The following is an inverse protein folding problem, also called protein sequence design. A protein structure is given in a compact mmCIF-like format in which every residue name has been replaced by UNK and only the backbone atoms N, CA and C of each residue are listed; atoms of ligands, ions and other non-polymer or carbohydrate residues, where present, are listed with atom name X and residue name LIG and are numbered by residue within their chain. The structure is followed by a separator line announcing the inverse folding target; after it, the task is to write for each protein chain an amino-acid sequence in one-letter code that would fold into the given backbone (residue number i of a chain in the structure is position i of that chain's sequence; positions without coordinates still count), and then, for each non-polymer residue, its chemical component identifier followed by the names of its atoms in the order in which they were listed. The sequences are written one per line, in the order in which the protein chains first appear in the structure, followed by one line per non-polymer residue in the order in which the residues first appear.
data_IF_679277054159
#
_entry.id   IF_679277054159
#
_cell.length_a   1.000
_cell.length_b   1.000
_cell.length_c   1.000
_cell.angle_alpha   90.00
_cell.angle_beta   90.00
_cell.angle_gamma   90.00
#
_symmetry.space_group_name_H-M   'P 1'
#
loop_
_entity.id
_entity.type
_entity.pdbx_description
1 polymer ?
#
# COMPACT_ATOMS: atom_id res chain seq x y z
N UNK A 1 48.37 -30.14 -24.51
CA UNK A 1 46.82 -30.00 -23.74
C UNK A 1 46.91 -29.72 -22.64
N UNK A 2 46.72 -28.26 -22.21
CA UNK A 2 46.86 -27.79 -20.70
C UNK A 2 45.26 -27.04 -20.26
N UNK A 3 44.23 -27.92 -19.77
CA UNK A 3 43.04 -27.44 -19.51
C UNK A 3 43.09 -25.93 -18.85
N UNK A 4 42.67 -24.58 -19.14
CA UNK A 4 42.74 -23.86 -17.92
C UNK A 4 41.14 -24.06 -17.44
N UNK A 5 40.94 -24.64 -15.96
CA UNK A 5 40.61 -24.08 -14.97
C UNK A 5 39.83 -22.72 -15.22
N UNK A 6 38.79 -22.74 -15.21
CA UNK A 6 37.69 -21.08 -14.52
C UNK A 6 37.34 -21.44 -13.40
N UNK A 7 37.68 -20.20 -12.51
CA UNK A 7 37.01 -19.65 -11.42
C UNK A 7 35.99 -19.03 -11.22
N UNK A 8 35.44 -18.77 -10.49
CA UNK A 8 34.64 -18.18 -9.83
C UNK A 8 33.56 -17.70 -10.31
N UNK A 9 32.49 -18.57 -10.45
CA UNK A 9 30.99 -18.73 -10.52
C UNK A 9 30.06 -18.61 -9.29
N UNK A 10 30.92 -19.21 -8.24
CA UNK A 10 30.09 -19.62 -6.47
C UNK A 10 30.64 -18.43 -5.86
N UNK A 11 31.72 -17.56 -6.23
CA UNK A 11 31.81 -16.61 -5.56
C UNK A 11 30.89 -15.11 -5.33
N UNK A 12 29.74 -15.48 -6.76
CA UNK A 12 28.89 -14.39 -6.60
C UNK A 12 27.53 -14.72 -6.24
N UNK A 13 27.47 -16.49 -6.38
CA UNK A 13 26.44 -17.02 -5.94
C UNK A 13 26.32 -16.75 -4.41
N UNK A 14 27.44 -16.44 -3.94
CA UNK A 14 27.49 -16.60 -2.28
C UNK A 14 27.16 -15.26 -1.63
N UNK A 15 27.51 -14.05 -2.60
CA UNK A 15 27.08 -13.00 -2.06
C UNK A 15 25.37 -12.37 -2.56
N UNK A 16 25.07 -13.10 -3.09
CA UNK A 16 24.15 -13.02 -3.66
C UNK A 16 22.63 -13.62 -2.41
N UNK A 17 23.43 -14.76 -2.51
CA UNK A 17 22.41 -15.78 -1.33
C UNK A 17 21.87 -14.77 0.03
N UNK A 18 23.98 -14.21 0.30
CA UNK A 18 24.08 -13.31 1.61
C UNK A 18 23.31 -12.11 1.64
N UNK A 19 22.87 -11.70 0.39
CA UNK A 19 22.34 -9.95 0.16
C UNK A 19 20.50 -10.59 0.15
N UNK A 20 20.30 -11.35 0.00
CA UNK A 20 19.04 -12.24 -0.55
C UNK A 20 18.47 -12.64 1.41
N UNK A 21 19.37 -13.29 1.97
CA UNK A 21 19.38 -13.68 3.60
C UNK A 21 19.03 -12.46 4.50
N UNK A 22 19.57 -11.62 4.23
CA UNK A 22 19.83 -10.05 5.20
C UNK A 22 18.32 -9.72 4.91
N UNK A 23 17.46 -9.57 3.52
CA UNK A 23 16.83 -8.85 3.41
C UNK A 23 15.12 -9.24 3.61
N UNK A 24 15.31 -10.58 3.69
CA UNK A 24 14.13 -11.87 3.33
C UNK A 24 13.83 -11.85 4.35
N UNK A 25 13.53 -12.35 5.65
CA UNK A 25 12.77 -12.42 7.15
C UNK A 25 12.34 -11.14 7.39
N UNK A 26 11.45 -10.42 7.60
CA UNK A 26 10.78 -9.33 8.51
C UNK A 26 9.92 -7.90 7.71
N UNK A 27 10.12 -7.98 6.59
CA UNK A 27 9.52 -6.74 6.08
C UNK A 27 8.31 -6.32 6.60
N UNK A 28 7.34 -7.71 7.18
CA UNK A 28 5.79 -7.61 7.76
C UNK A 28 5.59 -7.34 9.37
N UNK A 29 6.69 -7.91 9.38
CA UNK A 29 7.37 -7.57 11.09
C UNK A 29 7.76 -6.36 11.08
N UNK A 30 8.46 -6.16 10.21
CA UNK A 30 8.97 -4.47 10.28
C UNK A 30 8.40 -2.64 9.82
N UNK A 31 6.96 -3.46 9.14
CA UNK A 31 5.88 -2.78 8.55
C UNK A 31 5.21 -2.58 10.05
N UNK A 32 5.58 -2.97 11.46
CA UNK A 32 4.98 -2.82 12.63
C UNK A 32 5.91 -2.85 13.86
N UNK A 33 7.39 -2.44 12.97
CA UNK A 33 7.98 -2.41 14.59
C UNK A 33 8.99 -1.01 14.13
N UNK A 34 9.02 0.01 15.39
CA UNK A 34 9.29 1.20 15.48
C UNK A 34 11.09 0.66 15.36
N UNK A 35 11.97 0.48 14.25
CA UNK A 35 12.93 0.41 14.31
C UNK A 35 14.20 1.73 13.68
N UNK A 36 14.79 2.22 14.70
CA UNK A 36 15.76 2.97 14.39
C UNK A 36 16.77 2.43 12.68
N UNK A 37 17.19 3.42 12.02
CA UNK A 37 17.64 3.21 10.78
C UNK A 37 19.09 2.11 11.08
N UNK A 38 18.65 1.12 10.25
CA UNK A 38 20.27 0.15 10.75
C UNK A 38 21.37 0.61 10.78
N UNK A 39 22.74 0.27 11.49
CA UNK A 39 23.68 0.98 11.69
C UNK A 39 24.32 0.71 10.25
N UNK A 40 25.42 1.42 9.79
CA UNK A 40 25.82 1.31 8.15
C UNK A 40 26.44 0.12 8.49
N UNK A 41 27.03 -0.60 7.15
CA UNK A 41 27.39 -1.78 6.99
C UNK A 41 29.17 -1.47 6.72
N UNK A 42 29.44 -2.13 7.25
CA UNK A 42 30.97 -1.67 7.08
C UNK A 42 31.08 -2.96 6.20
N UNK A 43 31.40 -3.15 4.88
CA UNK A 43 31.84 -3.99 3.71
C UNK A 43 33.43 -3.51 3.60
N UNK A 44 34.21 -4.54 2.99
CA UNK A 44 35.53 -4.09 2.92
C UNK A 44 35.64 -3.30 1.53
N UNK A 45 35.76 -2.38 1.31
CA UNK A 45 35.83 -1.52 0.42
C UNK A 45 37.02 -1.75 -0.76
N UNK A 46 36.88 -1.56 -1.83
CA UNK A 46 37.94 -1.58 -2.71
C UNK A 46 38.27 -0.10 -3.02
N UNK A 47 40.28 0.53 -2.54
CA UNK A 47 39.88 1.75 -2.87
C UNK A 47 39.96 2.42 -3.91
N UNK A 48 39.54 3.13 -4.41
CA UNK A 48 39.29 3.85 -5.38
C UNK A 48 39.35 4.88 -5.47
N UNK A 49 39.45 5.69 -6.68
CA UNK A 49 39.69 6.93 -6.80
C UNK A 49 38.30 8.06 -6.69
N UNK A 50 37.05 7.85 -7.02
CA UNK A 50 35.93 8.15 -7.01
C UNK A 50 35.11 6.90 -6.35
N UNK A 51 33.84 8.01 -5.63
CA UNK A 51 32.80 7.17 -5.45
C UNK A 51 31.89 6.61 -6.27
N UNK A 52 31.15 5.62 -5.97
CA UNK A 52 30.49 4.75 -6.91
C UNK A 52 28.77 4.62 -6.37
N UNK A 53 27.93 4.68 -7.08
CA UNK A 53 26.56 4.69 -7.09
C UNK A 53 25.95 3.82 -7.53
N UNK A 54 25.02 3.20 -6.43
CA UNK A 54 24.30 1.87 -7.55
C UNK A 54 22.53 2.51 -6.86
N UNK A 55 21.40 2.55 -8.16
CA UNK A 55 20.48 3.41 -7.98
C UNK A 55 19.34 2.06 -8.44
N UNK A 56 18.16 1.84 -7.18
CA UNK A 56 16.84 1.24 -7.61
C UNK A 56 15.84 1.88 -7.69
N UNK A 57 14.82 1.52 -8.53
CA UNK A 57 13.86 2.21 -8.48
C UNK A 57 12.52 1.38 -8.36
N UNK A 58 11.58 1.39 -7.89
CA UNK A 58 10.56 0.95 -7.02
C UNK A 58 10.68 -0.78 -7.10
N UNK A 59 9.80 -1.56 -7.77
CA UNK A 59 9.87 -3.28 -7.90
C UNK A 59 9.99 -3.53 -9.64
N UNK A 60 11.68 -3.59 -9.41
CA UNK A 60 11.80 -3.64 -11.20
C UNK A 60 11.70 -2.81 -11.85
N UNK A 61 12.11 -1.86 -12.01
CA UNK A 61 11.79 -0.64 -12.13
C UNK A 61 10.33 0.14 -12.73
N UNK A 62 9.61 -0.65 -11.86
CA UNK A 62 8.06 -0.58 -11.63
C UNK A 62 7.42 0.42 -10.68
N UNK A 63 6.97 1.55 -11.10
CA UNK A 63 6.44 2.39 -9.33
C UNK A 63 4.93 1.67 -9.89
N UNK A 64 4.29 1.50 -8.29
CA UNK A 64 2.98 0.98 -8.07
C UNK A 64 2.35 2.11 -7.18
N UNK A 65 1.64 3.06 -7.69
CA UNK A 65 0.85 4.61 -6.80
C UNK A 65 0.45 4.00 -5.26
N UNK A 66 -0.17 2.98 -5.28
CA UNK A 66 -0.19 2.78 -3.67
C UNK A 66 1.17 2.28 -3.15
N UNK A 67 2.21 1.93 -3.21
CA UNK A 67 3.52 2.01 -2.63
C UNK A 67 3.83 3.11 -2.89
N UNK A 68 4.02 3.84 -3.69
CA UNK A 68 4.46 5.26 -3.62
C UNK A 68 3.84 6.11 -3.10
N UNK A 69 2.83 6.31 -3.03
CA UNK A 69 1.76 7.03 -1.44
C UNK A 69 2.27 6.80 -0.59
N UNK A 70 2.19 5.24 0.00
CA UNK A 70 2.94 4.96 1.30
C UNK A 70 4.07 5.51 1.53
N UNK A 71 5.22 5.17 0.64
CA UNK A 71 6.54 5.90 0.85
C UNK A 71 6.78 7.38 1.16
N UNK A 72 5.72 8.27 0.40
CA UNK A 72 6.13 9.70 0.55
C UNK A 72 5.43 10.19 2.06
N UNK A 73 4.53 9.48 2.35
CA UNK A 73 3.70 9.88 3.66
C UNK A 73 4.74 9.45 5.08
N UNK A 74 6.12 8.77 4.58
CA UNK A 74 6.45 8.11 5.84
C UNK A 74 7.64 9.55 6.01
N UNK A 75 8.30 9.96 7.56
CA UNK A 75 8.95 10.94 7.55
C UNK A 75 10.64 10.11 7.27
N UNK A 76 10.93 11.53 6.50
CA UNK A 76 12.48 10.80 6.09
C UNK A 76 13.44 10.12 6.68
N UNK A 77 13.18 10.54 7.70
CA UNK A 77 13.82 9.37 8.81
C UNK A 77 13.63 8.70 9.71
N UNK A 78 12.78 8.07 9.69
CA UNK A 78 11.98 7.10 10.32
C UNK A 78 11.68 6.19 8.81
N UNK A 79 11.90 6.26 7.19
CA UNK A 79 11.61 5.70 6.42
C UNK A 79 12.22 4.50 6.22
N UNK A 80 11.64 3.29 6.16
CA UNK A 80 11.99 2.00 6.22
C UNK A 80 11.56 1.83 4.62
N UNK A 81 10.68 2.19 3.66
CA UNK A 81 10.44 1.85 2.45
C UNK A 81 10.53 3.08 1.70
N UNK A 82 11.16 2.67 0.47
CA UNK A 82 11.60 3.83 -0.71
C UNK A 82 11.05 3.95 -2.08
N UNK A 83 10.44 4.94 -2.60
CA UNK A 83 10.61 4.71 -4.33
C UNK A 83 11.84 4.48 -5.03
N UNK A 84 12.78 5.04 -4.39
CA UNK A 84 13.95 4.78 -5.35
C UNK A 84 15.05 4.42 -3.86
N UNK A 85 15.65 3.71 -3.88
CA UNK A 85 16.46 3.08 -3.03
C UNK A 85 18.67 3.55 -4.06
N UNK A 86 19.46 4.30 -2.86
CA UNK A 86 20.34 5.13 -3.81
C UNK A 86 21.36 4.53 -2.64
N UNK A 87 22.65 3.34 -3.36
CA UNK A 87 23.66 3.61 -2.43
C UNK A 87 25.13 4.06 -2.83
N UNK A 88 25.56 4.66 -1.98
CA UNK A 88 27.01 4.88 -2.30
C UNK A 88 27.90 4.23 -1.64
N UNK A 89 29.04 4.45 -2.27
CA UNK A 89 30.29 3.83 -1.40
C UNK A 89 31.23 4.50 -1.71
N UNK A 90 31.28 5.63 -0.66
CA UNK A 90 32.89 6.29 -0.92
C UNK A 90 34.06 5.78 -0.76
N UNK A 91 34.59 5.09 -2.03
CA UNK A 91 35.99 4.25 -2.16
C UNK A 91 36.78 5.29 -2.06
N UNK A 92 36.94 6.77 -1.64
CA UNK A 92 37.85 7.91 -1.76
C UNK A 92 38.30 7.64 0.17
N UNK A 93 39.77 8.30 0.15
CA UNK A 93 40.36 8.21 1.52
C UNK A 93 40.07 10.10 2.20
N UNK A 94 38.85 10.93 1.48
CA UNK A 94 38.29 12.06 1.97
C UNK A 94 37.00 11.63 2.46
N UNK A 95 36.54 12.22 3.68
CA UNK A 95 34.79 12.72 4.31
C UNK A 95 34.26 12.94 2.46
N UNK A 96 33.01 12.17 2.30
CA UNK A 96 32.30 12.73 1.17
C UNK A 96 31.10 13.28 2.18
N UNK A 97 30.82 14.63 1.54
CA UNK A 97 29.91 15.63 1.88
C UNK A 97 29.03 15.67 0.36
N UNK A 98 27.70 14.93 0.21
CA UNK A 98 26.94 15.16 -1.02
C UNK A 98 25.55 15.26 -0.78
N UNK A 99 25.01 16.07 -1.78
CA UNK A 99 23.60 16.48 -1.51
C UNK A 99 22.97 15.22 -2.90
N UNK A 100 22.01 14.56 -2.47
CA UNK A 100 21.40 13.42 -3.68
C UNK A 100 20.04 14.52 -4.02
N UNK A 101 19.54 14.12 -5.24
CA UNK A 101 18.45 14.75 -5.93
C UNK A 101 17.96 13.63 -6.75
N UNK A 102 16.60 13.32 -6.32
CA UNK A 102 15.82 12.46 -6.90
C UNK A 102 14.55 13.22 -7.54
N UNK A 103 14.16 13.20 -9.14
CA UNK A 103 12.76 13.74 -9.66
C UNK A 103 12.52 12.63 -10.43
N UNK A 104 11.57 12.63 -10.82
CA UNK A 104 10.51 12.09 -11.76
C UNK A 104 10.34 13.22 -12.66
N UNK A 105 10.71 14.22 -13.80
CA UNK A 105 10.01 15.07 -14.35
C UNK A 105 8.40 15.20 -15.00
N UNK A 106 7.75 16.07 -14.36
CA UNK A 106 6.56 16.09 -14.62
C UNK A 106 5.87 14.99 -14.03
N UNK A 107 6.12 14.17 -12.89
CA UNK A 107 5.62 12.98 -12.24
C UNK A 107 5.52 13.28 -10.85
N UNK A 108 6.88 14.02 -10.21
CA UNK A 108 7.47 14.00 -8.81
C UNK A 108 7.63 15.39 -8.59
N UNK A 109 8.11 16.19 -6.99
CA UNK A 109 8.33 17.31 -7.09
C UNK A 109 9.76 16.56 -6.77
N UNK A 110 10.91 17.11 -6.49
CA UNK A 110 12.32 16.71 -6.48
C UNK A 110 12.29 16.76 -4.73
N UNK A 111 12.80 15.26 -4.44
CA UNK A 111 13.51 15.01 -3.45
C UNK A 111 15.06 14.94 -3.05
N UNK A 112 15.35 16.23 -2.18
CA UNK A 112 16.59 16.41 -1.84
C UNK A 112 17.16 15.59 -0.21
N UNK A 113 18.06 15.06 -0.24
CA UNK A 113 19.21 14.64 0.97
C UNK A 113 19.95 14.63 1.00
N UNK A 114 20.65 15.25 1.75
CA UNK A 114 22.14 15.44 2.61
C UNK A 114 23.39 14.84 2.94
N UNK A 115 23.96 14.12 2.65
CA UNK A 115 24.62 13.11 3.33
C UNK A 115 26.25 13.02 3.39
N UNK A 116 27.03 12.55 4.92
CA UNK A 116 28.01 12.74 4.66
C UNK A 116 28.67 11.07 5.05
N UNK A 117 29.59 10.56 4.28
CA UNK A 117 29.98 9.28 4.22
C UNK A 117 31.86 9.22 4.59
N UNK A 118 32.13 8.67 5.52
CA UNK A 118 33.09 8.36 5.63
C UNK A 118 34.32 7.71 4.54
N UNK A 119 34.99 7.91 4.63
CA UNK A 119 36.03 6.86 3.84
C UNK A 119 36.18 5.58 3.77
N UNK A 120 35.75 4.74 2.99
CA UNK A 120 35.76 3.12 2.71
C UNK A 120 33.97 2.89 4.15
N UNK A 121 33.35 3.70 3.34
CA UNK A 121 31.80 3.75 4.38
C UNK A 121 30.85 3.44 2.89
N UNK A 122 29.70 2.72 3.12
CA UNK A 122 28.73 2.79 2.29
C UNK A 122 27.62 3.12 2.79
N UNK A 123 26.32 4.10 2.14
CA UNK A 123 25.19 4.08 2.20
C UNK A 123 24.01 4.16 1.75
N UNK A 124 23.30 3.30 2.29
CA UNK A 124 21.72 3.18 1.26
C UNK A 124 20.73 4.55 1.70
N UNK A 125 20.43 5.15 0.74
CA UNK A 125 19.72 6.10 1.27
C UNK A 125 18.22 6.23 0.48
N UNK A 126 17.28 6.43 1.17
CA UNK A 126 15.56 5.98 0.53
C UNK A 126 15.01 6.95 0.47
N UNK A 127 14.45 7.16 -1.32
CA UNK A 127 13.99 8.33 -1.47
C UNK A 127 12.28 7.72 -1.71
N UNK A 128 11.92 8.80 -1.82
CA UNK A 128 10.39 8.77 -1.67
C UNK A 128 9.54 10.17 -2.10
N UNK A 129 10.19 10.73 -3.52
CA UNK A 129 9.85 12.21 -4.07
C UNK A 129 7.59 12.35 -3.94
N UNK A 130 7.64 13.39 -3.44
CA UNK A 130 6.05 13.23 -3.73
C UNK A 130 5.75 13.31 -5.14
N UNK A 131 4.99 12.51 -5.27
CA UNK A 131 4.02 12.13 -7.05
C UNK A 131 2.86 13.67 -6.72
N UNK A 132 3.31 13.89 -8.39
CA UNK A 132 1.78 14.56 -8.65
C UNK A 132 0.61 14.21 -8.49
N UNK A 133 -0.43 14.61 -8.60
CA UNK A 133 -1.80 14.30 -8.84
C UNK A 133 -2.22 13.19 -10.00
N UNK A 134 -1.65 13.37 -10.92
CA UNK A 134 -1.46 12.54 -12.22
C UNK A 134 -0.78 11.17 -12.12
N UNK A 135 -0.51 10.84 -11.13
CA UNK A 135 -0.04 9.38 -10.90
C UNK A 135 -1.12 8.75 -10.46
N UNK A 136 -1.92 9.40 -9.65
CA UNK A 136 -2.72 8.62 -9.30
C UNK A 136 -4.39 8.78 -10.03
N UNK A 137 -4.42 9.47 -11.09
CA UNK A 137 -5.35 9.26 -12.19
C UNK A 137 -4.79 8.85 -13.59
N UNK A 138 -3.66 7.97 -13.49
CA UNK A 138 -2.85 7.25 -14.28
C UNK A 138 -3.69 6.04 -14.56
N UNK A 139 -5.10 5.33 -15.79
CA UNK A 139 -5.36 4.25 -15.32
C UNK A 139 -4.83 3.31 -16.52
N UNK A 140 -3.62 3.37 -16.97
CA UNK A 140 -2.55 2.80 -17.85
C UNK A 140 -1.18 3.01 -17.57
N UNK A 141 -0.03 2.07 -17.81
CA UNK A 141 1.37 1.62 -17.74
C UNK A 141 1.79 2.79 -18.70
N UNK A 142 2.49 4.02 -17.67
CA UNK A 142 3.05 4.86 -18.52
C UNK A 142 4.66 4.80 -18.54
N UNK A 143 5.53 4.88 -19.81
CA UNK A 143 6.81 4.85 -19.64
C UNK A 143 7.63 6.45 -19.51
N UNK A 144 8.51 6.65 -17.85
CA UNK A 144 8.72 7.91 -17.56
C UNK A 144 10.48 7.81 -17.33
N UNK A 145 10.93 8.53 -16.56
CA UNK A 145 12.66 8.11 -16.39
C UNK A 145 12.67 8.90 -15.35
N UNK A 146 13.00 8.18 -14.43
CA UNK A 146 13.91 9.23 -13.05
C UNK A 146 15.39 9.71 -13.34
N UNK A 147 15.49 11.04 -12.74
CA UNK A 147 16.73 11.39 -12.67
C UNK A 147 17.09 11.36 -11.60
N UNK A 148 18.50 11.45 -11.12
CA UNK A 148 19.25 11.22 -10.43
C UNK A 148 20.56 12.14 -10.36
N UNK A 149 20.77 13.24 -9.33
CA UNK A 149 21.68 13.60 -9.08
C UNK A 149 22.46 14.13 -7.95
N UNK A 150 23.88 13.71 -7.95
CA UNK A 150 24.36 13.70 -6.64
C UNK A 150 25.52 14.59 -6.85
N UNK A 151 25.97 16.26 -6.07
CA UNK A 151 26.55 16.64 -6.23
C UNK A 151 27.16 17.15 -4.72
N UNK A 152 28.56 17.29 -4.85
CA UNK A 152 29.51 17.93 -3.25
C UNK A 152 28.77 19.45 -3.10
N UNK A 153 29.35 19.61 -1.51
CA UNK A 153 29.46 20.75 -0.70
C UNK A 153 29.81 21.98 -1.67
N UNK A 154 30.20 22.63 -2.90
CA UNK A 154 30.33 22.87 -3.71
C UNK A 154 29.69 23.53 -4.98
N UNK A 155 28.68 22.52 -5.03
CA UNK A 155 27.74 22.08 -6.24
C UNK A 155 28.42 21.42 -7.20
N UNK A 156 29.31 21.06 -7.66
CA UNK A 156 29.96 19.90 -8.62
C UNK A 156 29.26 19.18 -8.44
N UNK A 157 29.11 18.50 -9.67
CA UNK A 157 28.43 17.65 -9.83
C UNK A 157 29.07 15.89 -9.69
N UNK A 158 29.09 15.15 -8.90
CA UNK A 158 29.77 13.85 -8.98
C UNK A 158 29.10 12.96 -9.54
N UNK A 159 27.45 12.98 -9.58
CA UNK A 159 27.25 11.90 -10.38
C UNK A 159 25.68 12.21 -11.41
N UNK A 160 25.27 11.38 -12.35
CA UNK A 160 24.29 11.93 -12.58
C UNK A 160 23.80 11.07 -13.42
N UNK A 161 23.02 10.00 -13.42
CA UNK A 161 22.09 9.02 -13.75
C UNK A 161 19.84 9.42 -14.03
N UNK A 162 20.13 8.62 -15.31
CA UNK A 162 18.77 9.21 -15.94
C UNK A 162 17.99 7.53 -16.10
N UNK A 163 17.08 7.02 -15.51
CA UNK A 163 16.71 5.52 -15.44
C UNK A 163 15.74 5.61 -15.90
N UNK A 164 15.63 4.69 -17.05
CA UNK A 164 14.21 4.50 -17.24
C UNK A 164 13.11 3.31 -16.73
N UNK A 165 12.28 4.11 -16.18
CA UNK A 165 11.15 3.29 -15.19
C UNK A 165 9.63 3.65 -15.86
N UNK A 166 8.54 2.53 -15.25
CA UNK A 166 7.33 2.15 -15.55
C UNK A 166 6.60 2.84 -14.53
N UNK A 167 5.69 4.11 -14.73
CA UNK A 167 4.41 4.41 -14.07
C UNK A 167 3.39 3.14 -13.76
N UNK A 168 3.06 2.52 -13.04
CA UNK A 168 1.64 1.60 -13.02
C UNK A 168 0.41 2.11 -12.86
N UNK A 169 -0.46 1.82 -13.33
CA UNK A 169 -1.97 2.12 -13.52
C UNK A 169 -2.34 2.42 -11.95
N UNK A 170 -3.01 3.39 -11.36
CA UNK A 170 -3.51 3.97 -9.67
C UNK A 170 -4.49 1.98 -9.61
N UNK A 171 -5.02 1.30 -10.84
CA UNK A 171 -5.80 0.28 -10.62
C UNK A 171 -4.92 -0.90 -10.25
N UNK A 172 -3.59 -0.61 -10.48
CA UNK A 172 -2.86 -2.35 -10.34
C UNK A 172 -1.49 -2.12 -8.68
N UNK A 173 -2.63 -3.26 -8.18
CA UNK A 173 -2.34 -3.22 -6.74
C UNK A 173 -0.87 -4.74 -7.01
N UNK A 174 0.23 -4.63 -6.47
CA UNK A 174 1.10 -5.48 -6.03
C UNK A 174 1.05 -6.28 -4.63
N UNK A 175 0.85 -7.67 -4.70
CA UNK A 175 0.95 -8.49 -4.45
C UNK A 175 2.42 -9.22 -3.62
N UNK A 176 3.07 -9.47 -4.42
CA UNK A 176 4.25 -9.79 -4.09
C UNK A 176 3.87 -11.48 -4.30
N UNK A 177 5.59 -12.25 -4.59
CA UNK A 177 5.40 -13.59 -5.03
C UNK A 177 4.61 -13.81 -3.47
N UNK A 178 4.70 -13.86 -2.10
CA UNK A 178 4.50 -14.25 -0.72
C UNK A 178 3.21 -13.30 -0.26
N UNK A 179 2.54 -12.45 -1.20
CA UNK A 179 1.57 -11.47 -0.27
C UNK A 179 1.82 -11.01 0.34
N UNK A 180 2.92 -10.25 0.71
CA UNK A 180 3.97 -9.36 1.74
C UNK A 180 3.08 -8.50 1.52
N UNK A 181 2.54 -7.63 0.29
CA UNK A 181 2.60 -6.88 0.13
C UNK A 181 0.45 -6.44 0.31
N UNK A 182 0.08 -7.66 0.60
CA UNK A 182 -1.36 -7.71 0.94
C UNK A 182 -2.20 -6.45 1.64
N UNK A 183 -1.76 -6.29 2.67
CA UNK A 183 -1.78 -4.69 3.34
C UNK A 183 -2.40 -3.90 2.75
N UNK A 184 -1.78 -3.76 1.95
CA UNK A 184 -1.64 -2.47 0.42
C UNK A 184 -3.10 -2.56 0.15
N UNK A 185 -3.72 -3.27 0.11
CA UNK A 185 -4.99 -3.50 -0.80
C UNK A 185 -5.68 -2.32 -0.14
N UNK A 186 -5.24 -1.46 1.50
CA UNK A 186 -6.25 -0.81 2.17
C UNK A 186 -5.91 0.37 1.60
N UNK A 187 -5.15 0.53 0.93
CA UNK A 187 -4.72 1.95 -0.46
C UNK A 187 -6.47 2.40 -1.00
N UNK A 188 -7.00 1.06 -1.69
CA UNK A 188 -8.24 1.36 -2.08
C UNK A 188 -9.37 1.77 -1.35
N UNK A 189 -9.19 1.47 -0.02
CA UNK A 189 -10.17 1.46 0.78
C UNK A 189 -10.15 3.34 0.80
N UNK A 190 -11.38 3.74 0.64
CA UNK A 190 -11.52 5.75 0.01
C UNK A 190 -12.73 5.61 0.59
N UNK A 191 -13.02 5.93 2.37
CA UNK A 191 -14.04 6.02 2.60
C UNK A 191 -14.69 7.75 2.51
N UNK A 192 -13.78 8.75 2.17
CA UNK A 192 -14.48 9.85 1.92
C UNK A 192 -14.36 10.35 0.62
N UNK A 193 -14.35 9.07 -0.43
CA UNK A 193 -14.89 9.43 -2.03
C UNK A 193 -16.54 9.54 -1.41
N UNK A 194 -16.82 10.71 -2.58
CA UNK A 194 -18.29 11.58 -2.72
C UNK A 194 -19.02 10.45 -2.89
N UNK A 195 -18.76 9.20 -3.95
CA UNK A 195 -19.72 8.51 -4.50
C UNK A 195 -20.33 7.67 -3.61
N UNK A 196 -18.78 6.97 -2.23
CA UNK A 196 -19.23 6.13 -1.22
C UNK A 196 -20.29 6.91 -0.25
N UNK A 197 -20.41 7.85 -0.20
CA UNK A 197 -20.72 8.95 0.69
C UNK A 197 -22.25 9.09 0.04
N UNK A 198 -22.83 9.33 -1.06
CA UNK A 198 -23.85 9.36 -1.76
C UNK A 198 -24.89 7.85 -1.79
N UNK A 199 -23.94 6.90 -1.59
CA UNK A 199 -24.32 5.39 -1.19
C UNK A 199 -25.03 5.35 0.35
N UNK A 200 -23.94 6.01 1.14
CA UNK A 200 -24.96 5.95 2.52
C UNK A 200 -26.07 7.05 2.71
N UNK A 201 -25.91 7.86 1.90
CA UNK A 201 -26.91 8.61 1.87
C UNK A 201 -28.42 8.15 1.50
N UNK A 202 -28.49 6.92 0.66
CA UNK A 202 -29.15 6.42 0.19
C UNK A 202 -29.23 4.97 1.08
N UNK A 203 -28.25 4.44 1.91
CA UNK A 203 -28.26 3.87 2.62
C UNK A 203 -29.36 3.65 3.74
N UNK A 204 -28.99 5.50 4.50
CA UNK A 204 -29.99 5.62 5.71
C UNK A 204 -31.11 5.34 5.43
N UNK A 205 -31.87 5.72 3.99
CA UNK A 205 -33.26 5.37 3.71
C UNK A 205 -34.05 4.03 4.35
N UNK A 206 -32.76 3.06 4.59
CA UNK A 206 -33.62 1.40 4.76
C UNK A 206 -33.29 1.47 6.28
N UNK A 207 -32.83 2.62 7.27
CA UNK A 207 -32.47 2.04 8.63
C UNK A 207 -34.05 2.99 9.22
N UNK A 208 -33.94 2.09 10.62
CA UNK A 208 -34.97 3.18 11.25
C UNK A 208 -34.33 3.97 11.61
N UNK A 209 -35.44 5.08 11.97
CA UNK A 209 -35.18 6.61 12.12
C UNK A 209 -33.95 7.74 11.08
N UNK A 210 -33.51 6.46 10.00
CA UNK A 210 -32.91 7.49 8.91
C UNK A 210 -31.37 7.42 9.28
N UNK A 211 -30.98 6.75 10.38
CA UNK A 211 -29.38 7.21 11.07
C UNK A 211 -28.42 5.78 10.35
N UNK A 212 -27.77 5.81 9.93
CA UNK A 212 -26.44 5.12 10.41
C UNK A 212 -25.33 5.44 11.67
N UNK A 213 -25.64 4.47 12.76
CA UNK A 213 -24.77 5.13 13.74
C UNK A 213 -23.72 3.97 14.25
N UNK A 214 -23.35 3.30 12.96
CA UNK A 214 -21.89 2.80 13.53
C UNK A 214 -21.99 1.76 14.82
N UNK A 215 -20.77 2.07 15.17
CA UNK A 215 -20.58 1.49 16.39
C UNK A 215 -20.66 2.31 17.96
N UNK A 216 -21.68 2.67 18.16
CA UNK A 216 -22.32 3.68 19.34
C UNK A 216 -22.11 3.10 20.68
N UNK A 217 -20.61 3.96 20.96
CA UNK A 217 -20.42 3.32 22.74
C UNK A 217 -20.86 2.82 23.70
N UNK A 218 -22.36 3.54 23.82
CA UNK A 218 -23.19 3.45 25.01
C UNK A 218 -24.11 2.19 24.69
N UNK A 219 -23.59 1.67 23.48
CA UNK A 219 -24.46 0.38 23.40
C UNK A 219 -24.42 -0.58 23.59
N UNK A 220 -24.83 -2.18 24.54
CA UNK A 220 -24.35 -3.38 24.82
C UNK A 220 -23.79 -4.24 23.24
N UNK A 221 -22.73 -4.84 23.27
CA UNK A 221 -22.32 -5.43 22.37
C UNK A 221 -23.42 -6.34 21.47
N UNK A 222 -24.31 -6.94 22.14
CA UNK A 222 -25.63 -7.31 21.33
C UNK A 222 -26.40 -6.37 20.37
N UNK A 223 -26.58 -5.08 21.05
CA UNK A 223 -27.28 -3.90 20.24
C UNK A 223 -26.53 -3.75 19.13
N UNK A 224 -24.70 -3.53 19.23
CA UNK A 224 -23.91 -3.18 18.57
C UNK A 224 -24.46 -4.32 17.50
N UNK A 225 -24.49 -5.34 17.50
CA UNK A 225 -24.40 -6.48 16.51
C UNK A 225 -25.84 -6.72 15.65
N UNK A 226 -26.40 -6.56 16.93
CA UNK A 226 -28.08 -6.08 15.40
C UNK A 226 -28.27 -4.52 14.64
N UNK A 227 -27.23 -3.58 15.17
CA UNK A 227 -27.35 -2.53 14.40
C UNK A 227 -26.31 -2.92 13.36
N UNK A 228 -25.09 -3.27 13.44
CA UNK A 228 -24.25 -3.88 12.57
C UNK A 228 -24.96 -4.58 11.25
N UNK A 229 -25.72 -5.74 11.64
CA UNK A 229 -26.74 -6.44 11.00
C UNK A 229 -27.33 -5.50 9.88
N UNK A 230 -28.60 -4.42 11.09
CA UNK A 230 -29.01 -3.89 9.51
C UNK A 230 -28.27 -3.12 8.89
N UNK A 231 -27.70 -1.90 9.36
CA UNK A 231 -26.53 -1.17 8.67
C UNK A 231 -26.02 -2.10 7.45
N UNK A 232 -25.04 -3.10 7.50
CA UNK A 232 -24.84 -4.27 6.62
C UNK A 232 -25.74 -4.80 5.57
N UNK A 233 -27.27 -4.81 6.01
CA UNK A 233 -28.22 -4.79 4.92
C UNK A 233 -28.63 -3.62 4.06
N UNK A 234 -28.34 -2.59 5.53
CA UNK A 234 -28.78 -1.17 3.95
C UNK A 234 -28.04 -0.93 3.10
N UNK A 235 -26.66 -1.02 3.63
CA UNK A 235 -25.47 -0.91 2.63
C UNK A 235 -25.66 -1.52 1.33
N UNK A 236 -26.39 -3.05 1.66
CA UNK A 236 -26.22 -4.10 0.56
C UNK A 236 -27.42 -4.01 -0.59
N UNK A 237 -28.63 -3.13 -0.08
CA UNK A 237 -29.76 -2.64 -0.19
C UNK A 237 -29.23 -1.66 -1.40
N UNK A 238 -28.49 -0.50 -1.18
CA UNK A 238 -28.71 0.89 -1.50
C UNK A 238 -27.60 0.70 -2.59
N UNK A 239 -26.65 -0.24 -2.70
CA UNK A 239 -26.00 -0.70 -3.39
C UNK A 239 -26.78 -1.42 -4.72
N UNK A 240 -27.75 -2.46 -4.18
CA UNK A 240 -28.58 -3.08 -5.31
C UNK A 240 -29.42 -1.99 -5.83
N UNK A 241 -29.94 -1.35 -5.52
CA UNK A 241 -30.88 -0.31 -5.73
C UNK A 241 -30.10 0.94 -6.64
N UNK A 242 -28.76 1.08 -6.25
CA UNK A 242 -27.77 1.96 -7.55
C UNK A 242 -27.69 1.10 -8.59
N UNK A 243 -27.70 0.39 -8.77
CA UNK A 243 -27.45 -0.73 -10.06
C UNK A 243 -26.09 -1.00 -10.44
N UNK A 244 -25.75 -1.62 -9.07
CA UNK A 244 -23.70 -2.32 -9.45
C UNK A 244 -23.81 -3.81 -9.55
N UNK A 245 -23.47 -4.37 -10.48
CA UNK A 245 -23.75 -5.49 -11.23
C UNK A 245 -22.59 -5.89 -10.93
N UNK A 246 -22.09 -7.35 -11.07
CA UNK A 246 -20.44 -8.12 -11.09
C UNK A 246 -20.18 -8.07 -12.44
N UNK A 247 -18.99 -7.77 -12.61
CA UNK A 247 -18.14 -7.79 -14.02
C UNK A 247 -17.06 -8.50 -13.66
N UNK A 248 -16.34 -9.50 -14.61
CA UNK A 248 -15.26 -10.32 -14.46
C UNK A 248 -13.95 -9.54 -14.80
N UNK A 249 -13.09 -9.25 -13.66
CA UNK A 249 -12.22 -8.55 -13.80
C UNK A 249 -11.67 -8.50 -15.11
N UNK A 250 -10.34 -7.01 -14.98
CA UNK A 250 -9.69 -6.93 -16.31
C UNK A 250 -8.43 -7.34 -16.19
N UNK A 251 -7.50 -7.76 -17.34
CA UNK A 251 -5.91 -7.93 -17.30
C UNK A 251 -4.93 -7.06 -16.66
N UNK A 252 -3.98 -7.21 -15.71
CA UNK A 252 -2.94 -6.66 -15.78
C UNK A 252 -1.62 -6.75 -17.06
N UNK A 253 -1.03 -5.76 -17.16
CA UNK A 253 -0.26 -5.85 -17.81
C UNK A 253 1.00 -5.61 -17.36
N UNK A 254 2.76 -5.63 -17.68
CA UNK A 254 3.65 -5.27 -17.79
C UNK A 254 4.33 -6.59 -17.43
N UNK A 255 5.60 -6.35 -16.19
CA UNK A 255 6.66 -7.42 -15.77
C UNK A 255 6.05 -8.30 -15.07
N UNK A 256 5.66 -7.82 -13.84
CA UNK A 256 5.07 -8.23 -12.61
C UNK A 256 3.64 -8.40 -12.86
N UNK A 257 3.20 -9.42 -14.07
CA UNK A 257 1.70 -9.24 -13.91
C UNK A 257 1.33 -10.61 -13.26
N UNK A 258 2.01 -11.83 -12.60
CA UNK A 258 1.73 -13.31 -12.05
C UNK A 258 1.76 -12.30 -10.45
N UNK A 259 2.26 -11.59 -10.38
CA UNK A 259 2.31 -11.11 -9.02
C UNK A 259 1.18 -10.03 -8.53
N UNK A 260 0.70 -9.73 -9.74
CA UNK A 260 -0.44 -8.30 -9.23
C UNK A 260 -1.55 -8.75 -10.03
N UNK A 261 -2.41 -7.38 -9.52
CA UNK A 261 -4.23 -7.45 -9.96
C UNK A 261 -4.35 -6.44 -9.75
N UNK A 262 -5.83 -6.40 -10.98
CA UNK A 262 -6.22 -4.68 -11.09
C UNK A 262 -7.22 -4.79 -10.57
N UNK A 263 -7.38 -3.76 -9.36
CA UNK A 263 -8.13 -3.61 -8.23
C UNK A 263 -8.97 -1.82 -8.61
N UNK A 264 -10.37 -2.31 -9.16
CA UNK A 264 -10.96 -0.27 -9.25
C UNK A 264 -10.95 0.17 -8.25
N UNK A 265 -11.02 1.09 -8.01
CA UNK A 265 -11.63 2.61 -7.16
C UNK A 265 -12.76 1.98 -6.67
N UNK A 266 -13.22 2.42 -5.37
CA UNK A 266 -14.70 2.34 -5.27
C UNK A 266 -15.17 3.31 -5.72
N UNK A 267 -15.24 4.85 -6.03
CA UNK A 267 -15.43 5.96 -6.90
C UNK A 267 -16.13 5.31 -8.38
N UNK A 268 -14.64 4.67 -8.85
CA UNK A 268 -15.04 4.42 -10.83
C UNK A 268 -15.80 3.12 -10.71
N UNK A 269 -16.28 2.42 -9.56
CA UNK A 269 -16.73 0.96 -9.79
C UNK A 269 -18.30 1.20 -9.07
N UNK A 270 -18.35 2.46 -8.42
CA UNK A 270 -19.53 3.04 -8.69
C UNK A 270 -20.15 4.24 -9.64
N UNK A 271 -19.43 4.07 -10.15
CA UNK A 271 -19.29 5.50 -11.77
C UNK A 271 -20.03 4.41 -12.55
N UNK A 272 -19.03 3.41 -13.25
CA UNK A 272 -19.40 2.60 -13.93
C UNK A 272 -20.43 1.49 -13.50
N UNK A 273 -20.73 1.29 -12.51
CA UNK A 273 -22.12 0.33 -11.70
C UNK A 273 -21.56 -0.78 -12.19
N UNK A 274 -20.25 -1.20 -11.99
CA UNK A 274 -19.23 -2.80 -12.12
C UNK A 274 -18.20 -3.14 -11.51
N UNK A 275 -18.05 -3.95 -10.77
CA UNK A 275 -16.98 -4.33 -9.95
C UNK A 275 -17.27 -5.92 -9.99
N UNK A 276 -15.66 -6.18 -9.50
CA UNK A 276 -15.75 -7.81 -9.74
C UNK A 276 -15.72 -7.96 -8.01
N UNK A 277 -14.92 -9.51 -8.17
CA UNK A 277 -15.09 -9.78 -5.92
C UNK A 277 -14.38 -8.74 -5.77
N UNK A 278 -13.21 -8.48 -5.95
CA UNK A 278 -11.85 -7.49 -5.10
C UNK A 278 -12.45 -5.80 -4.86
N UNK A 279 -13.17 -5.62 -6.21
CA UNK A 279 -13.38 -3.96 -6.06
C UNK A 279 -14.71 -3.99 -5.50
N UNK A 280 -15.64 -5.18 -5.09
CA UNK A 280 -16.97 -5.05 -4.09
C UNK A 280 -16.51 -4.70 -2.96
N UNK A 281 -15.10 -5.33 -2.88
CA UNK A 281 -14.63 -5.62 -1.39
C UNK A 281 -14.18 -4.43 -1.01
N UNK A 282 -13.59 -4.01 -1.59
CA UNK A 282 -13.00 -2.45 -1.42
C UNK A 282 -13.80 -1.20 -1.45
N UNK A 283 -15.14 -1.63 -2.08
CA UNK A 283 -16.32 -0.97 -1.88
C UNK A 283 -17.35 -0.90 -0.76
N UNK A 284 -17.23 -2.11 -0.42
CA UNK A 284 -18.43 -2.24 1.06
C UNK A 284 -17.22 -1.74 2.31
N UNK A 285 -15.72 -2.29 2.21
CA UNK A 285 -14.20 -2.20 2.99
C UNK A 285 -14.78 -0.50 3.46
N UNK A 286 -14.94 0.50 1.77
CA UNK A 286 -14.86 1.71 2.53
C UNK A 286 -16.66 2.59 3.12
N UNK A 287 -17.66 2.06 2.50
CA UNK A 287 -18.87 2.34 3.20
C UNK A 287 -18.78 1.96 4.63
N UNK A 288 -18.42 0.56 4.76
CA UNK A 288 -18.23 0.32 6.92
C UNK A 288 -16.74 1.11 7.11
N UNK A 289 -15.76 1.49 6.61
CA UNK A 289 -15.23 2.54 7.48
C UNK A 289 -15.55 3.79 7.45
N UNK A 290 -15.83 4.48 6.35
CA UNK A 290 -16.70 5.69 6.72
C UNK A 290 -17.74 5.49 7.93
N UNK A 291 -18.26 4.75 7.97
CA UNK A 291 -19.34 4.83 9.46
C UNK A 291 -18.76 4.73 10.52
N UNK A 292 -17.33 4.64 10.41
CA UNK A 292 -16.60 4.21 11.88
C UNK A 292 -16.53 2.81 12.41
N UNK A 293 -16.85 1.93 11.40
CA UNK A 293 -17.35 0.10 11.64
C UNK A 293 -15.59 -0.32 11.56
N UNK A 294 -15.34 -1.47 11.68
CA UNK A 294 -14.21 -1.93 11.74
C UNK A 294 -14.47 -3.30 10.15
N UNK A 295 -13.85 -3.04 9.06
CA UNK A 295 -13.72 -3.88 8.03
C UNK A 295 -12.74 -4.72 8.08
N UNK A 296 -12.44 -6.24 7.03
CA UNK A 296 -11.83 -6.79 6.93
C UNK A 296 -12.17 -7.50 5.50
N UNK A 297 -10.64 -6.82 4.98
CA UNK A 297 -10.74 -7.54 3.34
C UNK A 297 -10.20 -9.56 3.14
N UNK A 298 -11.15 -10.03 3.32
CA UNK A 298 -10.52 -11.73 3.29
C UNK A 298 -10.52 -12.20 2.02
N UNK A 299 -9.08 -12.34 1.52
CA UNK A 299 -8.29 -13.28 0.64
C UNK A 299 -8.71 -14.60 0.50
N UNK A 300 -8.93 -15.54 -0.38
CA UNK A 300 -8.87 -16.63 -0.56
C UNK A 300 -8.05 -17.20 -2.16
N UNK A 301 -7.65 -18.25 -2.08
CA UNK A 301 -7.35 -18.60 -3.68
C UNK A 301 -8.48 -17.99 -4.74
N UNK A 302 -8.11 -17.42 -5.63
CA UNK A 302 -9.22 -16.83 -6.54
C UNK A 302 -9.87 -15.98 -6.13
N UNK A 303 -10.49 -15.59 -5.19
CA UNK A 303 -11.80 -14.96 -4.78
C UNK A 303 -11.38 -13.77 -3.61
N UNK A 304 -12.26 -13.20 -3.33
CA UNK A 304 -12.35 -11.83 -1.80
C UNK A 304 -13.51 -11.87 -1.77
N UNK A 305 -13.81 -11.97 -0.23
CA UNK A 305 -14.78 -11.57 0.72
C UNK A 305 -14.44 -10.70 1.39
N UNK A 306 -15.39 -9.40 1.64
CA UNK A 306 -15.84 -8.26 2.66
C UNK A 306 -16.24 -9.33 4.45
N UNK A 307 -15.49 -8.51 5.60
CA UNK A 307 -16.09 -8.52 6.33
C UNK A 307 -16.28 -7.78 7.41
N UNK A 308 -17.34 -7.15 8.14
CA UNK A 308 -17.00 -6.27 9.80
C UNK A 308 -17.26 -6.88 10.42
N UNK A 309 -16.47 -6.30 11.75
CA UNK A 309 -16.53 -6.56 12.90
C UNK A 309 -17.67 -6.30 13.20
N UNK A 310 -18.35 -7.50 14.25
CA UNK A 310 -19.77 -7.59 14.46
C UNK A 310 -20.38 -6.16 15.28
N UNK A 311 -19.56 -6.11 16.57
CA UNK A 311 -19.27 -5.02 17.47
C UNK A 311 -17.86 -4.48 17.67
N UNK A 312 -17.56 -3.54 18.23
CA UNK A 312 -16.52 -2.83 18.50
C UNK A 312 -15.50 -3.89 19.59
N UNK A 313 -14.41 -3.66 18.89
CA UNK A 313 -13.67 -4.54 20.14
C UNK A 313 -14.46 -6.83 20.10
N UNK A 314 -14.97 -6.84 19.34
CA UNK A 314 -15.49 -7.92 18.71
C UNK A 314 -14.43 -8.81 18.55
N UNK A 315 -14.31 -10.34 18.27
CA UNK A 315 -13.67 -10.94 17.59
C UNK A 315 -14.41 -11.66 16.46
N UNK A 316 -15.34 -11.57 16.34
CA UNK A 316 -16.29 -12.13 15.49
C UNK A 316 -16.90 -11.35 14.13
N UNK A 317 -17.28 -11.83 13.21
CA UNK A 317 -16.91 -10.84 11.95
C UNK A 317 -18.00 -11.54 11.06
N UNK A 318 -19.27 -10.52 10.60
CA UNK A 318 -20.00 -10.24 9.25
C UNK A 318 -19.70 -10.46 8.11
N UNK A 319 -19.41 -11.67 7.25
CA UNK A 319 -18.98 -11.61 6.02
C UNK A 319 -19.92 -11.56 5.14
N UNK A 320 -19.87 -11.16 3.73
CA UNK A 320 -20.68 -10.70 3.05
C UNK A 320 -19.98 -10.95 1.71
N UNK A 321 -20.36 -11.99 0.71
CA UNK A 321 -20.18 -12.49 -0.94
C UNK A 321 -20.36 -10.97 -1.62
N UNK A 322 -19.73 -10.16 -2.19
CA UNK A 322 -20.11 -9.13 -2.76
C UNK A 322 -20.45 -9.24 -4.57
N UNK A 323 -19.79 -10.08 -5.39
CA UNK A 323 -19.74 -10.61 -6.33
C UNK A 323 -21.37 -11.27 -6.71
N UNK A 324 -22.41 -11.38 -5.29
CA UNK A 324 -23.88 -11.32 -5.39
C UNK A 324 -24.77 -10.58 -5.33
N UNK A 325 -24.38 -9.14 -5.24
CA UNK A 325 -24.85 -8.05 -4.49
C UNK A 325 -25.89 -7.61 -5.45
N UNK A 326 -25.53 -7.36 -6.91
CA UNK A 326 -26.87 -7.04 -8.01
C UNK A 326 -28.07 -7.91 -8.19
N UNK A 327 -27.80 -9.06 -7.61
CA UNK A 327 -29.00 -10.39 -7.81
C UNK A 327 -29.67 -11.46 -6.99
N UNK A 328 -28.87 -11.36 -5.48
CA UNK A 328 -29.28 -11.93 -4.28
C UNK A 328 -30.17 -11.05 -3.81
N UNK A 329 -30.35 -11.49 -2.37
CA UNK A 329 -31.10 -11.20 -0.93
C UNK A 329 -29.73 -10.73 -0.44
N UNK A 330 -29.89 -10.36 0.66
CA UNK A 330 -28.05 -10.15 1.66
C UNK A 330 -28.29 -11.25 2.48
N UNK A 331 -29.13 -12.16 2.63
CA UNK A 331 -28.91 -13.06 3.57
C UNK A 331 -28.53 -14.20 2.85
N UNK A 332 -28.71 -14.09 1.43
CA UNK A 332 -28.05 -15.47 0.48
C UNK A 332 -26.77 -14.76 0.69
N UNK A 333 -26.33 -13.69 0.42
CA UNK A 333 -25.02 -12.86 0.32
C UNK A 333 -24.26 -13.31 1.67
N UNK A 334 -24.36 -13.09 3.09
CA UNK A 334 -23.80 -13.47 4.28
C UNK A 334 -23.63 -15.26 4.24
N UNK A 335 -24.85 -15.92 3.90
CA UNK A 335 -25.23 -17.25 3.50
C UNK A 335 -23.48 -17.95 2.61
N UNK A 336 -23.39 -17.36 1.43
CA UNK A 336 -22.59 -17.98 0.74
C UNK A 336 -21.39 -17.54 1.12
N UNK A 337 -20.84 -16.25 1.65
CA UNK A 337 -19.69 -15.79 2.23
C UNK A 337 -19.31 -16.94 3.51
N UNK A 338 -19.95 -17.37 4.06
CA UNK A 338 -19.98 -18.07 4.95
C UNK A 338 -19.30 -19.88 4.41
N UNK A 339 -20.54 -20.35 3.80
CA UNK A 339 -20.14 -21.65 2.91
C UNK A 339 -18.62 -21.56 2.17
N UNK A 340 -18.76 -20.04 1.38
CA UNK A 340 -17.11 -19.77 0.69
C UNK A 340 -16.14 -20.46 1.52
N UNK A 341 -16.26 -19.64 2.86
CA UNK A 341 -14.72 -19.23 3.40
C UNK A 341 -14.88 -20.92 4.13
N UNK A 342 -15.61 -21.63 4.66
CA UNK A 342 -15.95 -23.05 5.28
C UNK A 342 -14.97 -24.19 4.08
N UNK A 343 -14.91 -23.75 2.71
CA UNK A 343 -14.06 -24.61 1.86
C UNK A 343 -12.44 -24.75 2.10
N UNK A 344 -11.88 -22.96 2.62
CA UNK A 344 -10.51 -23.18 2.71
C UNK A 344 -10.05 -23.11 4.14
N UNK A 345 -8.85 -23.86 4.07
CA UNK A 345 -8.06 -24.05 5.24
C UNK A 345 -7.20 -22.43 6.08
N UNK A 346 -7.28 -22.27 7.18
CA UNK A 346 -7.22 -21.15 7.35
C UNK A 346 -5.36 -20.65 7.40
N UNK A 347 -4.91 -21.92 7.00
CA UNK A 347 -3.46 -21.30 5.95
C UNK A 347 -3.86 -20.25 4.97
N UNK A 348 -4.97 -20.91 3.77
CA UNK A 348 -5.13 -20.39 2.64
C UNK A 348 -6.21 -19.52 2.67
N UNK A 349 -6.52 -18.74 4.07
CA UNK A 349 -7.18 -17.33 3.98
C UNK A 349 -6.47 -16.16 5.04
N UNK A 350 -6.36 -15.15 4.14
CA UNK A 350 -5.46 -14.02 4.32
C UNK A 350 -6.61 -13.22 4.66
N UNK A 351 -6.57 -12.68 6.08
CA UNK A 351 -7.44 -11.34 6.81
C UNK A 351 -6.21 -9.97 6.57
N UNK A 352 -7.02 -8.92 5.80
CA UNK A 352 -6.63 -7.92 5.99
C UNK A 352 -7.13 -6.93 6.58
N UNK A 353 -7.32 -6.61 8.24
CA UNK A 353 -8.07 -5.77 9.00
C UNK A 353 -7.50 -4.15 8.62
N UNK A 354 -8.39 -3.25 8.20
CA UNK A 354 -8.15 -2.19 7.46
C UNK A 354 -7.71 -1.49 8.33
N UNK A 355 -8.23 -0.95 9.99
CA UNK A 355 -7.81 -0.59 10.81
C UNK A 355 -6.18 -0.89 11.55
N UNK A 356 -5.97 -1.86 11.23
CA UNK A 356 -4.36 -2.37 11.50
C UNK A 356 -3.61 -1.41 10.07
N UNK A 357 -3.82 -1.74 8.55
CA UNK A 357 -2.97 -0.98 7.80
C UNK A 357 -2.91 0.36 8.09
N UNK A 358 -4.15 0.92 8.42
CA UNK A 358 -4.10 2.16 9.00
C UNK A 358 -3.04 2.49 10.17
N UNK A 359 -2.79 1.89 11.21
CA UNK A 359 -2.23 1.48 12.08
C UNK A 359 -0.20 1.77 11.63
N UNK A 360 -0.48 0.76 10.51
CA UNK A 360 1.04 0.89 9.67
C UNK A 360 1.03 2.03 9.04
N UNK A 361 0.31 3.10 8.61
CA UNK A 361 0.69 4.09 7.61
C UNK A 361 -0.33 4.05 6.34
N UNK A 362 -0.19 2.91 6.23
CA UNK A 362 -1.40 2.59 5.06
C UNK A 362 -2.42 3.35 4.80
N UNK A 363 -2.54 4.64 3.75
CA UNK A 363 -3.86 5.22 4.38
C UNK A 363 -4.40 5.56 2.82
N UNK A 364 -5.42 5.39 2.57
CA UNK A 364 -6.13 5.56 1.02
C UNK A 364 -4.88 6.69 0.08
N UNK A 365 -5.14 5.99 -1.21
CA UNK A 365 -4.65 6.77 -1.94
C UNK A 365 -5.69 7.77 -2.00
N UNK A 366 -4.30 9.09 -2.95
CA UNK A 366 -5.57 10.31 -3.18
C UNK A 366 -6.63 10.29 -4.36
N UNK A 367 -7.91 11.07 -4.12
CA UNK A 367 -8.83 10.56 -5.05
C UNK A 367 -8.42 11.89 -6.49
N UNK A 368 -9.52 11.71 -7.61
CA UNK A 368 -8.91 12.60 -8.46
C UNK A 368 -9.50 13.81 -8.59
N UNK A 369 -8.40 14.84 -8.52
CA UNK A 369 -8.54 15.92 -8.37
C UNK A 369 -8.59 16.60 -6.68
N UNK A 370 -7.72 15.25 -5.65
CA UNK A 370 -6.88 16.23 -4.75
C UNK A 370 -5.47 15.74 -5.06
N UNK A 371 -4.75 17.24 -4.46
CA UNK A 371 -3.91 17.52 -4.19
C UNK A 371 -3.34 16.38 -2.80
N UNK A 372 -2.09 15.86 -3.74
CA UNK A 372 -1.72 14.79 -2.44
C UNK A 372 -0.74 15.64 -1.39
N UNK A 373 -0.32 16.59 -1.52
CA UNK A 373 0.47 17.47 -0.76
C UNK A 373 -0.34 18.25 0.51
N UNK A 374 -1.57 18.18 0.65
CA UNK A 374 -2.83 18.86 1.82
C UNK A 374 -3.31 17.56 2.48
N UNK A 375 -2.46 16.19 2.65
CA UNK A 375 -2.72 15.61 3.31
C UNK A 375 -2.09 16.02 4.95
N UNK A 376 -2.56 16.76 5.91
CA UNK A 376 -2.36 17.08 6.80
C UNK A 376 -1.51 15.70 7.68
N UNK A 377 -0.71 15.93 8.20
CA UNK A 377 -0.24 14.93 9.15
C UNK A 377 -1.23 14.60 10.71
N UNK A 378 -1.70 13.09 10.39
CA UNK A 378 -2.30 13.30 11.39
C UNK A 378 -1.34 13.07 13.01
N UNK A 379 -1.90 14.19 13.82
CA UNK A 379 -1.16 14.16 14.76
C UNK A 379 -1.63 12.83 15.94
N UNK A 380 -0.79 12.37 16.39
CA UNK A 380 -1.50 11.11 17.38
C UNK A 380 -2.11 12.00 18.01
N UNK A 381 -3.32 11.53 18.89
CA UNK A 381 -4.26 12.31 19.74
C UNK A 381 -3.52 12.17 20.90
N UNK A 382 -2.91 12.74 21.66
CA UNK A 382 -2.54 13.00 23.26
C UNK A 382 -3.43 12.21 23.82
N UNK A 383 -2.80 10.95 24.34
CA UNK A 383 -3.64 10.84 25.55
C UNK A 383 -3.81 11.93 26.70
N UNK A 384 -5.44 11.70 26.91
CA UNK A 384 -5.99 12.47 28.02
C UNK A 384 -5.13 12.20 29.29
N UNK A 385 -3.80 12.93 29.52
CA UNK A 385 -4.12 13.04 30.92
C UNK A 385 -5.24 13.02 31.92
N UNK A 386 -5.12 11.66 32.74
CA UNK A 386 -6.03 12.49 33.58
C UNK A 386 -5.71 13.59 34.99
N UNK A 387 -6.62 13.86 35.50
CA UNK A 387 -6.82 15.10 36.33
C UNK A 387 -6.33 13.66 37.85
N UNK A 388 -5.57 13.95 38.46
CA UNK A 388 -5.46 13.33 39.51
C UNK A 388 -6.33 14.28 40.64
N UNK A 389 -7.00 14.26 41.35
CA UNK A 389 -7.38 14.07 42.85
C UNK A 389 -9.12 13.47 42.73
#
# INVERSE_FOLDING_TARGET
MRSLRRPSLWIALVVFVLFAAVIAPNMGERLLANTSAPPPLRVPVTRGIEPTYVVEAGIDGEIFPALANFASLQRPKERDFGTFTITITNSTEALLNARVSVQVPGWSDAELQNVSIGSGEVRQLLFAPVFLPRLYENHEIAAATAEIKVTDSTNRTLHTETLPIHLRSVDDMYWGEDFRFAPFIASWVTPHDPRVELVLMKAKEFMPGRRLPGYEEWRSPDQQRQTTMQEARALYRALQETGVSYVKSSLTFGRNTSVSERIRMPGSSLEHLSANCIDGVVMYASLFENLGMDPVVVLVPGHAYVGVRDARDSNFYLYIETAITGRAPFESAVKAAINGLARYQEKDITRILVSKARLSGIYPMPLPGQDSRHFPATEPSASASQPGN
#
